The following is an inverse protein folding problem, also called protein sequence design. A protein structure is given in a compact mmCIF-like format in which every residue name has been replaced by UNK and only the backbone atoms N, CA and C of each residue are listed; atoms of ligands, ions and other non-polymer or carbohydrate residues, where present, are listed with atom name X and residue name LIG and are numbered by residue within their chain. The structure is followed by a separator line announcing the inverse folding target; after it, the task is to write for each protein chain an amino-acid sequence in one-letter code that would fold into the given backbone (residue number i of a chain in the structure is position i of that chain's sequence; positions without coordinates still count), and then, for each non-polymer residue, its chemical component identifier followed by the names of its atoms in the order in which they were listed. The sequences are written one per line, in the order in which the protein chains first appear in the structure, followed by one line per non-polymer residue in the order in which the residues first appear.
data_IF_946451245813
#
_entry.id   IF_946451245813
#
_cell.length_a   1.000
_cell.length_b   1.000
_cell.length_c   1.000
_cell.angle_alpha   90.00
_cell.angle_beta   90.00
_cell.angle_gamma   90.00
#
_symmetry.space_group_name_H-M   'P 1'
#
loop_
_entity.id
_entity.type
_entity.pdbx_description
1 polymer ?
#
# COMPACT_ATOMS: atom_id res chain seq x y z
N UNK A 1 0.36 14.91 30.48
CA UNK A 1 1.02 15.76 29.59
C UNK A 1 0.74 14.39 28.00
N UNK A 2 -0.29 14.18 27.66
CA UNK A 2 -0.70 13.51 26.33
C UNK A 2 0.04 13.58 25.32
N UNK A 3 -0.17 15.48 24.58
CA UNK A 3 0.46 15.59 23.41
C UNK A 3 2.06 15.56 23.64
N UNK A 4 2.81 14.94 24.70
CA UNK A 4 4.16 14.96 24.52
C UNK A 4 4.57 13.95 23.76
N UNK A 5 3.56 12.35 22.99
CA UNK A 5 3.86 12.09 22.64
C UNK A 5 4.33 12.08 20.98
N UNK A 6 3.50 13.40 21.01
CA UNK A 6 4.03 14.03 19.45
C UNK A 6 4.98 15.02 19.50
N UNK A 7 5.44 15.80 18.46
CA UNK A 7 6.07 16.90 18.60
C UNK A 7 5.23 18.15 18.88
N UNK A 8 3.75 18.33 18.41
CA UNK A 8 2.87 19.20 18.05
C UNK A 8 1.81 19.41 19.94
N UNK A 9 1.95 20.67 20.67
CA UNK A 9 1.57 20.73 21.71
C UNK A 9 -0.25 21.02 21.51
N UNK A 10 -0.79 20.00 22.39
CA UNK A 10 -2.44 19.98 22.13
C UNK A 10 -2.81 20.30 23.34
N UNK A 11 -3.92 20.85 23.34
CA UNK A 11 -5.00 20.62 24.67
C UNK A 11 -6.14 19.76 24.39
N UNK A 12 -6.67 19.20 23.79
CA UNK A 12 -7.47 18.12 23.19
C UNK A 12 -7.39 17.23 22.87
N UNK A 13 -7.37 15.92 23.09
CA UNK A 13 -6.99 14.42 22.72
C UNK A 13 -7.87 14.58 21.67
N UNK A 14 -7.34 13.53 20.11
CA UNK A 14 -8.30 12.92 19.08
C UNK A 14 -9.18 12.02 19.48
N UNK A 15 -10.58 11.97 19.08
CA UNK A 15 -11.14 10.53 19.47
C UNK A 15 -10.87 9.42 18.72
N UNK A 16 -9.90 8.66 19.47
CA UNK A 16 -9.68 7.41 18.76
C UNK A 16 -11.07 6.38 18.72
N UNK A 17 -11.56 6.80 17.63
CA UNK A 17 -13.05 5.97 17.22
C UNK A 17 -12.28 4.41 17.10
N UNK A 18 -13.02 3.65 17.52
CA UNK A 18 -12.71 2.23 18.23
C UNK A 18 -13.94 1.26 16.60
N UNK A 19 -13.80 1.74 15.70
CA UNK A 19 -14.39 1.41 14.54
C UNK A 19 -13.45 0.29 14.11
N UNK A 20 -12.11 0.59 14.54
CA UNK A 20 -11.26 -0.38 13.67
C UNK A 20 -10.91 -1.54 14.99
N UNK A 21 -11.64 -2.54 15.36
CA UNK A 21 -11.35 -3.74 16.12
C UNK A 21 -10.86 -4.64 15.58
N UNK A 22 -9.98 -4.26 14.46
CA UNK A 22 -9.46 -5.01 13.66
C UNK A 22 -8.03 -5.02 13.39
N UNK A 23 -7.11 -6.53 13.84
CA UNK A 23 -5.86 -6.24 14.44
C UNK A 23 -5.14 -5.79 13.32
N UNK A 24 -3.72 -5.00 13.07
CA UNK A 24 -3.32 -4.34 12.15
C UNK A 24 -3.22 -3.21 11.65
N UNK A 25 -4.62 -2.01 11.88
CA UNK A 25 -4.89 -0.71 11.30
C UNK A 25 -3.49 0.40 12.45
N UNK A 26 -2.41 -0.25 12.66
CA UNK A 26 -1.87 0.48 13.28
C UNK A 26 -1.09 1.90 12.99
N UNK A 27 -2.09 2.10 11.83
CA UNK A 27 -1.42 3.58 11.08
C UNK A 27 -2.69 4.68 11.18
N UNK A 28 -4.15 4.05 11.89
CA UNK A 28 -5.38 4.96 12.11
C UNK A 28 -4.81 6.75 12.32
N UNK A 29 -6.09 7.41 11.21
CA UNK A 29 -5.69 9.02 11.24
C UNK A 29 -5.39 9.66 12.43
N UNK A 30 -6.45 9.28 13.47
CA UNK A 30 -6.58 9.41 14.80
C UNK A 30 -5.38 9.13 16.00
N UNK A 31 -4.68 8.24 15.41
CA UNK A 31 -2.86 7.81 16.01
C UNK A 31 -2.26 8.44 14.95
N UNK A 32 -1.98 8.81 13.89
CA UNK A 32 -1.06 9.30 13.43
C UNK A 32 -0.72 11.24 13.94
N UNK A 33 -2.28 11.30 14.07
CA UNK A 33 -2.39 12.97 14.75
C UNK A 33 -2.02 12.71 16.14
N UNK A 34 -1.82 12.04 16.81
CA UNK A 34 -1.52 11.77 18.52
C UNK A 34 0.30 11.93 18.28
N UNK A 35 0.69 11.13 17.21
CA UNK A 35 2.09 11.33 17.05
C UNK A 35 2.73 12.33 16.35
N UNK A 36 2.23 13.35 16.18
CA UNK A 36 2.28 14.61 15.06
C UNK A 36 3.45 15.06 15.05
N UNK A 37 4.29 14.87 13.89
CA UNK A 37 5.80 15.39 13.95
C UNK A 37 7.10 14.14 14.54
N UNK A 38 6.90 13.14 14.89
CA UNK A 38 7.50 11.74 15.04
C UNK A 38 6.83 11.13 13.40
N UNK A 39 7.70 9.60 12.93
CA UNK A 39 7.62 8.60 12.20
C UNK A 39 7.07 7.56 12.76
N UNK A 40 5.90 7.42 12.60
CA UNK A 40 5.87 5.82 13.61
C UNK A 40 6.14 4.55 12.39
N UNK A 41 7.01 3.67 12.63
CA UNK A 41 7.50 2.21 11.73
C UNK A 41 6.75 1.09 12.71
N UNK A 42 5.77 0.81 11.86
CA UNK A 42 4.89 -0.42 12.27
C UNK A 42 5.29 -1.10 11.74
N UNK A 43 6.38 -2.22 12.20
CA UNK A 43 6.77 -3.24 11.32
C UNK A 43 6.05 -4.75 11.04
N UNK A 44 4.30 -4.77 11.44
CA UNK A 44 3.06 -5.05 11.05
C UNK A 44 3.53 -5.10 9.70
N UNK A 45 3.04 -4.08 9.92
CA UNK A 45 2.68 -3.34 8.33
C UNK A 45 3.68 -3.58 6.87
N UNK A 46 4.65 -2.94 7.36
CA UNK A 46 5.79 -3.08 6.50
C UNK A 46 6.47 -4.40 6.18
N UNK A 47 6.21 -5.64 7.30
CA UNK A 47 6.11 -7.09 6.84
C UNK A 47 5.47 -7.40 5.62
N UNK A 48 4.45 -6.96 5.92
CA UNK A 48 2.95 -7.33 4.69
C UNK A 48 3.59 -6.58 3.33
N UNK A 49 4.14 -5.47 3.96
CA UNK A 49 4.43 -5.16 2.00
C UNK A 49 5.72 -5.95 1.75
N UNK A 50 6.76 -5.91 2.15
CA UNK A 50 7.81 -6.52 2.54
C UNK A 50 7.55 -8.45 2.25
N UNK A 51 7.24 -9.37 2.59
CA UNK A 51 7.26 -10.19 2.65
C UNK A 51 5.68 -10.98 2.00
N UNK A 52 5.83 -12.21 1.73
CA UNK A 52 5.03 -13.03 1.44
C UNK A 52 4.85 -14.24 2.67
N UNK A 53 4.07 -13.98 3.47
CA UNK A 53 3.69 -15.12 4.62
C UNK A 53 2.46 -15.55 4.76
N UNK A 54 2.91 -16.41 5.88
CA UNK A 54 1.11 -17.44 6.09
C UNK A 54 0.81 -16.12 7.26
N UNK A 55 1.04 -15.78 7.98
CA UNK A 55 1.37 -15.12 9.48
C UNK A 55 2.54 -14.17 9.45
N UNK A 56 1.50 -12.54 9.89
CA UNK A 56 2.65 -11.61 10.57
C UNK A 56 2.50 -11.27 11.69
N UNK A 57 1.78 -12.74 12.36
CA UNK A 57 2.36 -12.15 13.60
C UNK A 57 3.96 -11.91 14.17
N UNK A 58 4.20 -11.38 15.49
CA UNK A 58 5.75 -11.49 15.60
C UNK A 58 6.04 -12.71 16.42
N UNK A 59 5.29 -13.52 16.85
CA UNK A 59 5.83 -14.61 17.27
C UNK A 59 6.38 -15.82 15.81
N UNK A 60 5.51 -15.57 14.90
CA UNK A 60 5.80 -16.15 13.48
C UNK A 60 6.97 -15.47 12.48
N UNK A 61 7.08 -14.43 12.22
CA UNK A 61 7.93 -13.62 12.08
C UNK A 61 9.34 -13.78 12.67
N UNK A 62 9.20 -13.86 13.95
CA UNK A 62 10.64 -13.47 14.78
C UNK A 62 11.11 -15.43 14.56
N UNK A 63 10.33 -15.85 13.76
CA UNK A 63 11.15 -18.01 13.88
C UNK A 63 11.08 -18.27 12.20
N UNK A 64 10.70 -17.55 11.92
CA UNK A 64 10.89 -17.43 10.32
C UNK A 64 12.15 -16.54 9.58
N UNK A 65 12.13 -15.39 9.99
CA UNK A 65 12.70 -14.53 9.58
C UNK A 65 14.47 -14.14 10.29
N UNK A 66 14.43 -14.34 11.36
CA UNK A 66 14.89 -14.05 13.13
C UNK A 66 15.65 -15.70 13.30
N UNK A 67 14.83 -16.85 12.99
CA UNK A 67 15.11 -17.81 13.33
C UNK A 67 15.52 -17.81 15.35
N UNK A 68 14.31 -16.91 15.93
CA UNK A 68 14.55 -16.99 17.55
C UNK A 68 12.76 -17.10 17.72
N UNK A 69 12.84 -17.71 18.86
CA UNK A 69 11.47 -18.39 19.33
C UNK A 69 11.15 -17.73 20.16
N UNK A 70 10.01 -16.92 20.49
CA UNK A 70 9.38 -15.85 21.22
C UNK A 70 7.97 -16.91 21.87
N UNK A 71 8.11 -16.68 23.72
CA UNK A 71 7.28 -17.04 24.38
C UNK A 71 5.90 -15.86 24.47
N UNK A 72 4.92 -16.52 24.32
CA UNK A 72 3.77 -15.75 24.49
C UNK A 72 3.01 -15.94 25.22
N UNK A 73 2.79 -14.87 26.28
CA UNK A 73 1.77 -15.24 27.17
C UNK A 73 0.33 -14.94 27.27
N UNK A 74 -0.73 -15.65 27.56
CA UNK A 74 -2.04 -15.19 27.40
C UNK A 74 -2.22 -14.23 28.34
N UNK A 75 -3.56 -13.14 27.66
CA UNK A 75 -3.96 -12.11 28.40
C UNK A 75 -4.52 -12.82 29.66
N UNK A 76 -5.25 -13.87 30.38
CA UNK A 76 -5.87 -14.27 30.96
C UNK A 76 -4.83 -14.72 32.07
N UNK A 77 -3.38 -15.32 31.64
CA UNK A 77 -2.47 -15.90 32.67
C UNK A 77 -1.22 -14.12 33.02
N UNK A 78 -1.55 -13.10 32.25
CA UNK A 78 -0.86 -11.87 33.08
C UNK A 78 -1.02 -11.58 34.88
N UNK A 79 -2.41 -11.53 35.28
CA UNK A 79 -3.02 -11.37 36.57
C UNK A 79 -1.60 -12.40 37.35
N UNK A 80 -1.45 -14.10 37.04
CA UNK A 80 -0.84 -14.66 37.63
C UNK A 80 0.69 -14.15 37.70
N UNK A 81 0.91 -13.66 36.74
CA UNK A 81 2.16 -13.60 36.46
C UNK A 81 2.61 -12.21 37.63
N UNK A 82 1.71 -11.28 38.43
CA UNK A 82 1.92 -10.75 38.79
C UNK A 82 1.88 -11.10 40.88
N UNK A 83 1.84 -12.11 41.27
CA UNK A 83 1.79 -12.94 42.44
C UNK A 83 3.12 -13.16 43.04
N UNK A 84 4.66 -13.58 42.32
CA UNK A 84 5.89 -13.42 43.01
C UNK A 84 7.02 -12.70 41.85
N UNK A 85 7.96 -12.07 42.68
CA UNK A 85 9.18 -11.14 42.20
C UNK A 85 9.31 -12.61 40.99
N UNK A 86 9.71 -13.58 41.27
CA UNK A 86 10.40 -14.21 39.84
C UNK A 86 9.33 -13.96 38.81
N UNK A 87 8.08 -14.34 38.32
CA UNK A 87 7.13 -14.60 37.55
C UNK A 87 7.13 -13.04 37.23
N UNK A 88 6.96 -12.07 37.86
CA UNK A 88 6.73 -10.53 37.71
C UNK A 88 7.97 -10.16 36.78
N UNK A 89 9.41 -10.73 37.04
CA UNK A 89 10.81 -10.04 36.39
C UNK A 89 10.60 -11.06 34.75
N UNK A 90 10.28 -12.38 34.67
CA UNK A 90 9.71 -12.69 33.91
C UNK A 90 8.75 -12.30 33.05
N UNK A 91 7.68 -11.63 33.15
CA UNK A 91 6.94 -10.71 32.46
C UNK A 91 7.55 -9.06 32.01
N UNK A 92 8.43 -9.13 32.81
CA UNK A 92 9.27 -7.70 32.14
C UNK A 92 10.22 -8.28 30.63
N UNK A 93 10.87 -9.05 31.39
CA UNK A 93 11.91 -10.15 29.92
C UNK A 93 11.19 -9.84 28.55
N UNK A 94 9.79 -10.78 28.85
CA UNK A 94 8.83 -10.70 28.17
C UNK A 94 8.46 -9.07 26.79
N UNK A 95 8.05 -8.55 27.83
CA UNK A 95 8.15 -6.92 26.83
C UNK A 95 9.25 -6.20 26.42
N UNK A 96 10.38 -6.76 27.45
CA UNK A 96 11.74 -6.15 26.56
C UNK A 96 12.08 -6.99 25.23
N UNK A 97 11.37 -8.53 25.39
CA UNK A 97 12.30 -9.47 24.16
C UNK A 97 11.21 -8.94 22.85
N UNK A 98 10.06 -8.51 23.35
CA UNK A 98 9.05 -8.44 22.38
C UNK A 98 9.48 -6.66 21.32
N UNK A 99 9.53 -5.71 22.30
CA UNK A 99 10.30 -4.59 21.66
C UNK A 99 11.78 -5.03 21.03
N UNK A 100 12.75 -5.51 21.65
CA UNK A 100 13.81 -6.02 20.66
C UNK A 100 13.41 -6.95 19.64
N UNK A 101 12.92 -8.06 18.95
CA UNK A 101 12.52 -8.65 18.23
C UNK A 101 11.96 -7.72 17.31
N UNK A 102 10.78 -6.67 17.81
CA UNK A 102 9.99 -5.89 16.39
C UNK A 102 11.09 -4.88 16.22
N UNK A 103 12.39 -4.48 16.92
CA UNK A 103 13.37 -3.24 16.72
C UNK A 103 14.45 -4.04 15.66
N UNK A 104 14.60 -5.57 16.14
CA UNK A 104 15.63 -6.72 15.36
C UNK A 104 15.10 -6.72 13.65
N UNK A 105 13.34 -7.25 13.46
CA UNK A 105 12.60 -7.18 12.04
C UNK A 105 12.82 -5.76 11.63
N UNK A 106 12.72 -4.85 11.77
CA UNK A 106 12.69 -3.53 11.27
C UNK A 106 14.15 -3.65 10.69
N UNK A 107 15.15 -3.98 11.66
CA UNK A 107 16.49 -3.72 10.69
C UNK A 107 16.76 -5.11 9.57
N UNK A 108 16.25 -6.25 10.00
CA UNK A 108 16.61 -7.27 9.13
C UNK A 108 15.82 -7.26 7.74
N UNK A 109 14.45 -5.96 8.20
CA UNK A 109 13.73 -6.05 6.63
C UNK A 109 14.30 -4.47 6.47
N UNK A 110 15.41 -4.24 6.93
CA UNK A 110 16.00 -2.77 6.21
C UNK A 110 15.00 -1.88 5.90
N UNK A 111 13.75 -1.25 6.61
CA UNK A 111 12.37 -1.05 6.41
C UNK A 111 12.70 0.69 6.33
N UNK A 112 13.44 1.04 7.20
CA UNK A 112 14.09 2.53 7.28
C UNK A 112 14.91 3.18 6.12
N UNK A 113 16.27 2.36 5.48
CA UNK A 113 16.56 2.72 4.73
C UNK A 113 15.77 2.42 3.10
N UNK A 114 15.47 1.39 2.87
CA UNK A 114 14.18 0.85 1.91
C UNK A 114 12.82 2.32 1.62
N UNK A 115 12.58 3.07 2.85
CA UNK A 115 11.55 3.57 3.53
C UNK A 115 12.20 5.23 2.49
N UNK A 116 13.58 5.12 2.64
CA UNK A 116 14.26 6.74 2.39
C UNK A 116 14.04 6.71 0.41
N UNK A 117 15.03 5.57 0.58
CA UNK A 117 14.95 5.37 -0.98
C UNK A 117 13.69 5.91 -1.82
N UNK A 118 12.52 4.72 -1.30
CA UNK A 118 11.27 5.48 -1.96
C UNK A 118 10.48 6.81 -1.75
N UNK A 119 10.92 7.47 -0.79
CA UNK A 119 10.51 8.73 -0.55
C UNK A 119 11.24 9.84 -1.52
N UNK A 120 12.24 9.57 -1.20
CA UNK A 120 13.66 10.32 -2.09
C UNK A 120 12.92 9.99 -3.45
N UNK A 121 12.72 8.91 -4.08
CA UNK A 121 12.10 9.03 -5.47
C UNK A 121 10.81 9.46 -5.75
N UNK A 122 9.68 9.14 -4.69
CA UNK A 122 8.44 9.67 -5.25
C UNK A 122 8.34 10.87 -4.71
N UNK A 123 9.38 11.59 -4.01
CA UNK A 123 9.09 12.83 -3.26
C UNK A 123 7.73 13.36 -2.57
N UNK A 124 7.12 12.15 -1.97
CA UNK A 124 6.34 12.41 -1.02
C UNK A 124 6.78 12.59 0.50
N UNK A 125 5.94 12.72 1.65
CA UNK A 125 6.19 12.28 2.77
C UNK A 125 6.42 11.26 3.49
N UNK A 126 7.50 10.99 4.14
CA UNK A 126 8.52 9.44 4.72
C UNK A 126 7.25 9.06 5.14
N UNK A 127 6.55 9.79 6.47
CA UNK A 127 5.81 9.01 7.06
C UNK A 127 4.37 8.43 6.54
N UNK A 128 4.51 8.68 5.33
CA UNK A 128 2.96 8.21 4.43
C UNK A 128 3.35 7.27 3.77
N UNK A 129 5.47 6.91 3.37
CA UNK A 129 5.64 5.73 2.70
C UNK A 129 5.08 4.81 3.78
N UNK A 130 5.72 4.46 5.34
CA UNK A 130 6.07 3.93 6.39
C UNK A 130 4.47 3.06 6.16
N UNK A 131 3.29 4.07 5.77
CA UNK A 131 2.31 3.60 6.09
C UNK A 131 1.67 2.56 4.87
N UNK A 132 2.54 2.08 3.96
CA UNK A 132 2.35 1.22 2.68
C UNK A 132 1.24 1.85 1.64
N UNK A 133 1.42 3.14 1.63
CA UNK A 133 0.81 3.91 0.76
C UNK A 133 1.09 4.30 -0.59
N UNK A 134 1.28 2.96 -1.49
CA UNK A 134 2.15 2.76 -3.04
C UNK A 134 0.99 3.99 -4.11
N UNK A 135 -0.11 4.04 -4.07
CA UNK A 135 -0.82 4.58 -4.99
C UNK A 135 -0.65 6.43 -4.55
N UNK A 136 -0.39 6.61 -3.26
CA UNK A 136 0.12 8.02 -3.04
C UNK A 136 1.66 8.33 -3.78
N UNK A 137 2.29 7.69 -3.59
CA UNK A 137 3.86 7.60 -3.83
C UNK A 137 3.96 7.78 -5.70
N UNK A 138 3.22 6.91 -6.55
CA UNK A 138 3.07 7.00 -7.56
C UNK A 138 2.13 8.22 -7.87
N UNK A 139 1.75 9.12 -7.08
CA UNK A 139 0.81 10.36 -7.40
C UNK A 139 1.68 11.17 -7.20
N UNK A 140 2.57 11.42 -6.24
CA UNK A 140 3.45 12.54 -5.76
C UNK A 140 4.75 12.61 -7.18
N UNK A 141 4.80 11.50 -6.96
CA UNK A 141 6.31 10.78 -8.39
C UNK A 141 5.47 11.57 -10.14
N UNK A 142 4.43 11.33 -10.26
CA UNK A 142 3.76 12.45 -11.28
C UNK A 142 3.78 13.39 -11.48
N UNK A 143 3.07 14.23 -10.00
CA UNK A 143 2.81 15.22 -9.79
C UNK A 143 4.43 15.87 -10.04
N UNK A 144 5.42 15.80 -9.10
CA UNK A 144 6.70 16.21 -9.72
C UNK A 144 6.90 16.53 -11.40
N UNK A 145 7.12 15.45 -11.57
CA UNK A 145 7.29 15.16 -13.17
C UNK A 145 6.75 16.42 -14.24
N UNK A 146 5.21 16.26 -13.79
CA UNK A 146 4.43 17.04 -14.95
C UNK A 146 4.35 18.41 -14.38
N UNK A 147 4.37 19.06 -12.87
CA UNK A 147 5.34 20.00 -12.38
C UNK A 147 6.36 20.75 -12.95
N UNK A 148 7.21 19.44 -13.41
CA UNK A 148 8.74 20.03 -14.08
C UNK A 148 8.76 20.43 -15.04
N UNK A 149 8.06 19.63 -15.92
CA UNK A 149 7.73 20.27 -17.12
C UNK A 149 6.10 21.46 -17.70
N UNK A 150 5.75 22.01 -16.72
CA UNK A 150 4.86 23.33 -16.81
C UNK A 150 3.82 22.91 -17.02
N UNK A 151 3.16 21.25 -16.82
CA UNK A 151 1.80 20.81 -17.33
C UNK A 151 0.83 21.44 -15.89
N UNK A 152 -0.33 21.82 -15.94
CA UNK A 152 -1.22 21.79 -15.13
C UNK A 152 -2.20 20.87 -14.80
N UNK A 153 -2.03 20.32 -13.29
CA UNK A 153 -2.27 18.78 -12.55
C UNK A 153 -3.94 18.83 -12.73
N UNK A 154 -4.24 17.64 -12.35
CA UNK A 154 -5.41 17.37 -11.92
C UNK A 154 -5.87 18.04 -10.39
N UNK A 155 -6.83 18.47 -9.94
CA UNK A 155 -7.31 18.82 -8.67
C UNK A 155 -7.29 17.48 -8.09
N UNK A 156 -7.38 17.60 -6.87
CA UNK A 156 -7.59 16.66 -5.56
C UNK A 156 -9.02 16.13 -5.33
N UNK A 157 -9.79 15.51 -5.90
CA UNK A 157 -11.06 15.13 -5.98
C UNK A 157 -11.89 15.07 -4.18
N UNK A 158 -12.24 15.93 -3.90
CA UNK A 158 -12.65 15.74 -2.69
C UNK A 158 -13.84 15.11 -2.43
N UNK A 159 -14.04 14.40 -1.71
CA UNK A 159 -15.20 13.24 -1.24
C UNK A 159 -16.44 14.06 -1.75
N UNK A 160 -16.69 15.27 -1.39
CA UNK A 160 -18.32 16.27 -2.09
C UNK A 160 -18.36 16.39 -3.57
N UNK A 161 -17.33 16.26 -4.19
CA UNK A 161 -17.32 16.40 -5.53
C UNK A 161 -17.86 15.08 -6.22
N UNK A 162 -17.53 14.16 -5.56
CA UNK A 162 -17.99 12.79 -6.12
C UNK A 162 -19.73 13.02 -6.13
N UNK A 163 -19.97 13.07 -5.14
CA UNK A 163 -21.46 13.27 -5.23
C UNK A 163 -22.16 14.24 -6.16
N UNK A 164 -21.84 15.20 -6.57
CA UNK A 164 -22.42 16.31 -7.61
C UNK A 164 -21.88 15.77 -9.02
N UNK A 165 -20.82 15.04 -9.12
CA UNK A 165 -20.82 14.44 -10.65
C UNK A 165 -21.78 13.59 -10.73
N UNK A 166 -21.86 12.57 -9.82
CA UNK A 166 -22.72 11.24 -10.21
C UNK A 166 -24.56 12.18 -10.25
N UNK A 167 -24.61 12.83 -9.49
CA UNK A 167 -25.86 13.86 -9.47
C UNK A 167 -26.00 14.07 -10.77
N UNK A 168 -25.07 14.58 -11.50
CA UNK A 168 -25.61 15.41 -12.85
C UNK A 168 -25.29 14.58 -13.95
N UNK A 169 -24.88 13.46 -14.18
CA UNK A 169 -24.82 11.90 -15.29
C UNK A 169 -26.25 11.41 -14.94
N UNK A 170 -26.97 11.09 -13.50
CA UNK A 170 -28.15 10.65 -13.64
C UNK A 170 -29.52 11.27 -14.01
N UNK A 171 -29.15 12.84 -14.91
CA UNK A 171 -30.25 14.05 -14.81
C UNK A 171 -30.40 13.47 -16.69
N UNK A 172 -29.29 13.45 -17.04
CA UNK A 172 -29.01 13.75 -18.79
C UNK A 172 -28.90 12.31 -19.57
N UNK A 173 -28.77 11.15 -18.76
CA UNK A 173 -29.33 9.72 -19.37
C UNK A 173 -30.12 8.66 -19.07
N UNK A 174 -31.60 9.11 -19.35
CA UNK A 174 -32.62 8.18 -19.21
C UNK A 174 -32.14 6.84 -20.28
N UNK A 175 -32.33 6.11 -20.18
CA UNK A 175 -32.95 4.76 -20.80
C UNK A 175 -31.30 4.14 -21.78
N UNK A 176 -31.18 2.60 -20.97
CA UNK A 176 -30.03 1.94 -21.64
C UNK A 176 -28.73 2.32 -21.65
N UNK A 177 -27.90 1.37 -21.26
CA UNK A 177 -26.80 0.74 -21.57
C UNK A 177 -25.35 1.04 -21.14
N UNK A 178 -24.21 0.23 -20.46
CA UNK A 178 -22.91 0.69 -19.70
C UNK A 178 -22.84 1.28 -18.92
N UNK A 179 -23.05 1.03 -17.34
CA UNK A 179 -22.05 1.70 -16.58
C UNK A 179 -20.43 1.70 -16.62
N UNK A 180 -20.37 2.98 -17.30
CA UNK A 180 -18.48 3.68 -17.03
C UNK A 180 -18.06 3.90 -15.31
N UNK A 181 -18.30 3.12 -14.96
CA UNK A 181 -18.05 3.93 -13.57
C UNK A 181 -16.01 4.35 -13.62
N UNK A 182 -16.34 5.23 -13.79
CA UNK A 182 -14.82 6.14 -13.33
C UNK A 182 -13.93 5.85 -11.87
N UNK A 183 -12.64 4.89 -11.99
CA UNK A 183 -11.81 4.17 -11.00
C UNK A 183 -11.91 4.98 -9.86
N UNK A 184 -12.39 4.26 -8.95
CA UNK A 184 -12.24 4.10 -7.13
C UNK A 184 -10.63 4.25 -7.09
N UNK A 185 -9.58 5.48 -7.48
CA UNK A 185 -8.32 5.52 -6.52
C UNK A 185 -8.60 5.72 -5.04
N UNK A 186 -9.60 5.64 -3.97
CA UNK A 186 -9.42 6.20 -2.92
C UNK A 186 -9.78 5.18 -1.70
N UNK A 187 -9.98 3.68 -2.60
CA UNK A 187 -9.57 2.52 -1.89
C UNK A 187 -8.71 1.81 -1.67
N UNK A 188 -8.04 1.94 -0.91
CA UNK A 188 -6.76 1.63 -0.30
C UNK A 188 -6.78 0.31 -0.22
N UNK A 189 -6.86 -0.61 -1.32
CA UNK A 189 -6.92 -2.13 -0.67
C UNK A 189 -5.99 -2.83 0.01
N UNK A 190 -6.36 -2.92 1.05
CA UNK A 190 -6.08 -3.79 2.25
C UNK A 190 -6.82 -4.54 2.46
N UNK A 191 -6.96 -5.85 1.41
CA UNK A 191 -7.57 -7.06 1.46
C UNK A 191 -7.08 -8.44 0.84
N UNK A 192 -5.96 -8.77 1.60
CA UNK A 192 -5.78 -10.02 0.98
C UNK A 192 -5.97 -10.55 2.47
N UNK A 193 -6.82 -11.16 3.22
CA UNK A 193 -6.85 -12.69 4.09
C UNK A 193 -8.40 -13.18 4.21
N UNK A 194 -8.26 -14.19 3.55
CA UNK A 194 -9.12 -15.36 3.96
C UNK A 194 -9.69 -15.48 5.66
N UNK A 195 -11.07 -14.95 6.06
CA UNK A 195 -11.48 -15.54 6.69
C UNK A 195 -13.10 -15.62 6.43
N UNK A 196 -13.45 -16.61 6.53
CA UNK A 196 -14.91 -16.93 6.53
C UNK A 196 -15.48 -16.04 7.11
N UNK A 197 -16.53 -15.03 7.11
CA UNK A 197 -17.36 -14.77 8.31
C UNK A 197 -18.29 -13.67 6.75
N UNK A 198 -19.46 -13.94 6.90
CA UNK A 198 -20.70 -14.27 6.17
C UNK A 198 -21.53 -12.15 6.03
N UNK A 199 -20.66 -11.74 5.41
CA UNK A 199 -20.99 -10.34 4.83
C UNK A 199 -21.07 -10.19 3.95
N UNK A 200 -21.85 -10.59 2.49
CA UNK A 200 -22.14 -9.96 1.03
C UNK A 200 -21.15 -8.69 0.82
N UNK A 201 -20.22 -8.46 1.18
CA UNK A 201 -19.29 -7.21 0.36
C UNK A 201 -19.71 -7.68 -1.80
N UNK A 202 -20.34 -6.82 -1.93
CA UNK A 202 -20.60 -6.93 -3.34
C UNK A 202 -19.37 -6.14 -4.02
N UNK A 203 -18.52 -7.18 -4.48
CA UNK A 203 -17.42 -7.33 -5.22
C UNK A 203 -17.65 -6.71 -6.16
N UNK A 204 -17.00 -5.26 -6.27
CA UNK A 204 -17.22 -4.31 -7.68
C UNK A 204 -16.62 -5.12 -8.76
N UNK A 205 -17.13 -5.51 -9.63
CA UNK A 205 -17.04 -6.17 -11.08
C UNK A 205 -15.64 -5.30 -11.49
N UNK A 206 -14.70 -5.73 -12.57
CA UNK A 206 -13.76 -5.16 -12.65
C UNK A 206 -14.00 -4.11 -14.20
N UNK A 207 -13.53 -3.24 -14.14
CA UNK A 207 -13.91 -2.04 -14.74
C UNK A 207 -13.40 -2.12 -15.95
N UNK A 208 -11.96 -3.03 -16.88
CA UNK A 208 -11.53 -3.01 -17.81
C UNK A 208 -11.21 -4.25 -17.82
N UNK A 209 -10.84 -5.10 -18.98
CA UNK A 209 -10.03 -6.03 -18.88
C UNK A 209 -8.47 -6.29 -18.63
N UNK A 210 -8.07 -7.18 -17.74
CA UNK A 210 -6.78 -7.79 -17.05
C UNK A 210 -5.68 -8.05 -18.23
N UNK A 211 -4.88 -9.31 -17.13
CA UNK A 211 -3.96 -9.97 -18.36
C UNK A 211 -4.56 -11.00 -18.19
N UNK A 212 -4.09 -11.89 -19.99
CA UNK A 212 -4.44 -13.10 -20.36
C UNK A 212 -4.31 -14.51 -19.42
N UNK A 213 -4.81 -15.01 -18.91
CA UNK A 213 -4.41 -16.45 -18.09
C UNK A 213 -4.32 -17.57 -19.56
N UNK A 214 -3.60 -18.40 -19.98
CA UNK A 214 -3.75 -19.04 -20.66
C UNK A 214 -4.48 -20.80 -20.04
N UNK A 215 -5.17 -21.51 -20.52
CA UNK A 215 -5.96 -22.76 -19.87
C UNK A 215 -5.05 -23.92 -19.72
N UNK A 216 -4.80 -24.04 -18.28
CA UNK A 216 -3.37 -24.68 -18.10
C UNK A 216 -3.79 -26.20 -17.87
N UNK A 217 -2.87 -26.64 -18.90
CA UNK A 217 -2.70 -28.69 -19.25
C UNK A 217 -2.61 -28.94 -17.72
N UNK A 218 -3.53 -29.51 -17.48
CA UNK A 218 -3.51 -30.27 -16.08
C UNK A 218 -2.99 -31.76 -15.74
N UNK A 219 -1.94 -32.26 -15.26
CA UNK A 219 -1.12 -33.39 -15.45
C UNK A 219 -0.47 -33.31 -14.52
N UNK A 220 0.46 -34.44 -14.46
CA UNK A 220 2.02 -34.82 -13.79
C UNK A 220 2.83 -34.64 -15.36
N UNK A 221 3.93 -33.80 -15.31
CA UNK A 221 4.70 -33.98 -16.21
C UNK A 221 6.34 -34.80 -15.84
N UNK A 222 6.40 -35.60 -16.33
CA UNK A 222 7.52 -36.87 -16.23
C UNK A 222 8.93 -35.93 -17.18
N UNK A 223 8.85 -34.71 -17.64
CA UNK A 223 9.59 -34.05 -18.31
C UNK A 223 10.06 -32.68 -18.36
N UNK A 224 10.86 -31.77 -18.39
CA UNK A 224 11.47 -30.75 -18.12
C UNK A 224 10.59 -29.36 -18.47
N UNK A 225 10.03 -28.92 -17.57
CA UNK A 225 8.97 -27.51 -17.88
C UNK A 225 10.16 -26.17 -17.93
N UNK A 226 10.19 -25.94 -19.07
CA UNK A 226 10.68 -24.68 -18.82
C UNK A 226 9.86 -23.40 -19.15
N UNK A 227 10.15 -22.20 -18.10
CA UNK A 227 9.07 -21.13 -17.92
C UNK A 227 10.24 -20.15 -18.36
N UNK A 228 9.13 -19.48 -18.98
CA UNK A 228 9.65 -18.05 -19.95
C UNK A 228 8.97 -17.11 -18.96
N UNK A 229 9.60 -15.68 -18.74
CA UNK A 229 8.96 -14.61 -17.90
C UNK A 229 9.38 -13.34 -19.07
N UNK A 230 8.30 -12.30 -18.66
CA UNK A 230 9.18 -10.94 -19.34
C UNK A 230 9.59 -10.52 -18.12
N UNK A 231 10.77 -9.80 -17.85
CA UNK A 231 11.13 -9.20 -17.21
C UNK A 231 10.45 -7.38 -17.35
N UNK A 232 9.67 -7.14 -16.46
CA UNK A 232 8.51 -5.76 -16.41
C UNK A 232 7.83 -5.89 -17.40
N UNK A 233 7.03 -6.25 -17.46
CA UNK A 233 5.86 -6.42 -18.99
C UNK A 233 5.23 -4.93 -19.50
N UNK A 234 4.42 -4.44 -17.94
CA UNK A 234 3.97 -3.61 -17.87
C UNK A 234 4.60 -1.83 -18.20
N UNK A 235 5.67 -1.72 -17.68
CA UNK A 235 6.99 -0.53 -17.78
C UNK A 235 7.19 -0.74 -19.13
N UNK A 236 7.66 -2.22 -19.15
CA UNK A 236 8.15 -2.14 -21.33
C UNK A 236 7.50 -1.78 -21.90
N UNK A 237 6.12 -1.90 -21.97
CA UNK A 237 5.10 -1.57 -22.64
C UNK A 237 4.46 -0.67 -22.98
N UNK A 238 4.87 0.35 -22.31
CA UNK A 238 4.51 1.77 -21.72
C UNK A 238 5.75 2.82 -22.41
N UNK A 239 7.33 1.83 -22.59
CA UNK A 239 8.13 2.56 -23.27
C UNK A 239 8.18 2.48 -24.42
N UNK A 240 7.86 1.01 -25.21
CA UNK A 240 8.02 0.71 -25.78
C UNK A 240 6.90 1.27 -27.12
N UNK A 241 5.59 1.53 -26.70
CA UNK A 241 4.40 2.03 -27.27
C UNK A 241 4.23 3.48 -27.17
N UNK A 242 5.39 3.83 -26.59
CA UNK A 242 4.92 5.77 -26.00
C UNK A 242 3.53 5.73 -24.97
N UNK A 243 3.21 4.93 -24.50
CA UNK A 243 1.80 5.35 -23.60
C UNK A 243 2.19 6.16 -23.01
N UNK A 244 1.34 7.73 -23.09
CA UNK A 244 1.24 8.23 -21.80
C UNK A 244 -0.50 9.54 -21.88
N UNK A 245 -0.29 10.27 -20.67
CA UNK A 245 -1.05 10.94 -20.75
C UNK A 245 -1.15 11.69 -21.75
N UNK A 246 0.18 12.43 -22.60
CA UNK A 246 0.53 13.59 -23.37
C UNK A 246 0.64 13.07 -24.74
N UNK A 247 0.02 11.19 -25.18
CA UNK A 247 0.54 11.07 -26.65
C UNK A 247 -0.66 10.00 -26.92
N UNK A 248 -1.57 9.66 -26.06
CA UNK A 248 -2.71 8.79 -26.36
C UNK A 248 -4.34 9.80 -26.17
N UNK A 249 -4.46 10.10 -27.30
CA UNK A 249 -5.92 10.41 -27.68
C UNK A 249 -7.22 9.43 -26.93
N UNK A 250 -7.79 10.36 -26.08
CA UNK A 250 -8.97 9.24 -25.43
C UNK A 250 -9.99 9.80 -25.69
N UNK A 251 -11.03 9.19 -26.26
CA UNK A 251 -12.24 9.23 -26.90
C UNK A 251 -13.22 9.26 -25.75
N UNK A 252 -14.05 9.86 -25.21
CA UNK A 252 -15.39 9.86 -24.56
C UNK A 252 -16.25 8.15 -24.93
N UNK A 253 -15.92 7.72 -25.82
CA UNK A 253 -16.92 6.55 -26.31
C UNK A 253 -16.45 4.99 -26.10
N UNK A 254 -15.87 4.90 -24.73
CA UNK A 254 -15.54 3.90 -24.15
C UNK A 254 -14.69 2.56 -25.31
N UNK A 255 -14.37 2.98 -26.34
CA UNK A 255 -13.27 2.07 -27.12
C UNK A 255 -12.15 2.41 -26.70
N UNK A 256 -11.06 1.38 -26.86
CA UNK A 256 -9.83 1.68 -26.85
C UNK A 256 -9.05 2.38 -27.22
N UNK A 257 -8.46 3.49 -27.17
CA UNK A 257 -7.63 4.22 -27.66
C UNK A 257 -6.01 3.61 -28.77
N UNK A 258 -6.34 4.07 -29.80
CA UNK A 258 -5.47 3.52 -30.63
C UNK A 258 -3.86 4.22 -30.21
N UNK A 259 -2.63 3.18 -30.92
CA UNK A 259 -1.39 3.77 -30.14
C UNK A 259 -0.80 5.08 -30.87
N UNK A 260 0.01 5.86 -30.03
CA UNK A 260 0.34 7.05 -30.64
C UNK A 260 1.57 6.56 -31.59
N UNK A 261 0.94 7.74 -32.64
CA UNK A 261 1.76 7.88 -33.54
C UNK A 261 3.44 9.03 -33.67
N UNK A 262 2.97 9.78 -32.48
CA UNK A 262 4.01 10.86 -32.15
C UNK A 262 5.02 10.65 -31.81
N UNK A 263 6.56 10.75 -32.37
CA UNK A 263 8.36 10.82 -32.10
C UNK A 263 8.61 11.22 -30.84
N UNK A 264 7.71 12.34 -30.44
CA UNK A 264 7.81 12.65 -29.17
C UNK A 264 7.61 11.83 -27.80
N UNK A 265 8.79 11.34 -27.56
CA UNK A 265 8.49 10.62 -25.74
C UNK A 265 7.50 11.67 -25.32
N UNK A 266 6.57 10.84 -24.39
CA UNK A 266 5.31 11.16 -23.48
C UNK A 266 6.49 11.23 -22.49
N UNK A 267 5.60 12.15 -20.94
CA UNK A 267 6.16 12.32 -19.90
C UNK A 267 6.33 10.91 -19.17
N UNK A 268 5.56 10.04 -19.14
CA UNK A 268 5.03 9.14 -18.23
C UNK A 268 6.59 7.87 -18.78
N UNK A 269 6.54 7.30 -20.06
CA UNK A 269 7.88 6.32 -20.58
C UNK A 269 9.19 7.18 -19.94
N UNK A 270 9.08 8.29 -19.86
CA UNK A 270 10.79 9.19 -19.37
C UNK A 270 11.20 9.29 -17.88
N UNK A 271 9.80 9.01 -17.32
CA UNK A 271 10.22 8.93 -15.81
C UNK A 271 10.82 7.68 -15.24
N UNK A 272 10.97 6.73 -15.88
CA UNK A 272 11.64 5.56 -15.74
C UNK A 272 13.36 5.30 -16.35
N UNK A 273 13.67 6.23 -17.41
CA UNK A 273 14.95 6.68 -17.52
C UNK A 273 15.77 7.29 -16.79
N UNK A 274 15.63 8.16 -16.21
CA UNK A 274 16.24 8.85 -14.99
C UNK A 274 16.71 8.06 -13.91
N UNK A 275 16.45 7.53 -13.26
CA UNK A 275 16.40 6.93 -11.92
C UNK A 275 17.00 4.76 -12.17
N UNK A 276 16.94 4.65 -13.44
CA UNK A 276 17.65 3.02 -13.84
C UNK A 276 19.03 2.99 -14.01
N UNK A 277 19.65 4.15 -13.84
CA UNK A 277 20.75 4.48 -14.12
C UNK A 277 21.84 4.60 -12.82
N UNK A 278 21.09 4.92 -11.62
CA UNK A 278 21.79 5.10 -10.10
C UNK A 278 21.90 3.69 -9.67
N UNK A 279 21.06 2.49 -10.16
CA UNK A 279 20.91 2.08 -8.97
C UNK A 279 21.49 0.04 -9.07
N UNK A 280 22.69 0.50 -9.65
CA UNK A 280 23.60 -0.30 -9.68
C UNK A 280 24.84 0.03 -9.30
N UNK A 281 25.42 -0.01 -7.45
CA UNK A 281 26.32 -0.42 -7.51
C UNK A 281 26.29 -0.57 -5.99
#
# INVERSE_FOLDING_TARGET
MWSKMGRLNRSTMPKLDSRGKTFGFGADPAIMSCVAGRLLCDTYLCSRDLLKEVSYSLTHLAKTQLNQSRKEVAPHDVPKMFQTAKSLMELIEYGETDAWLSMELMFYLSVLPLTRQLTNISGNLCGKTLQGARAQRVEYLLLHEFHKKKYIVPDKFSNNAKETKLRKRRVTHGVNGGNFDDADINDANYHNDASESDHKKNKKAASYAGGLVLEPKKGLYDKYILLLDFNSLYPSIIQEYNICFTTVERSTDGYFPRLPSSKTTGVLPEVKMSDSFELQV
#
